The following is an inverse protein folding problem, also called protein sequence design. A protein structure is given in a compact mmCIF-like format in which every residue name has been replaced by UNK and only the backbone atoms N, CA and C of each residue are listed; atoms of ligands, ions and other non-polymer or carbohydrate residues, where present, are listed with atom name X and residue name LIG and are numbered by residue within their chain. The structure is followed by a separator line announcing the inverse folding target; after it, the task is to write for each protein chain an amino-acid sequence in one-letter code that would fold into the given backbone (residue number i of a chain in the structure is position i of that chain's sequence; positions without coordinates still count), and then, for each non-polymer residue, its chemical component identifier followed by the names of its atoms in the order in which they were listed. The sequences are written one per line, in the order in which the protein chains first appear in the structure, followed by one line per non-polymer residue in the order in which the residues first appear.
data_IF_596011209908
#
_entry.id   IF_596011209908
#
_cell.length_a   1.000
_cell.length_b   1.000
_cell.length_c   1.000
_cell.angle_alpha   90.00
_cell.angle_beta   90.00
_cell.angle_gamma   90.00
#
_symmetry.space_group_name_H-M   'P 1'
#
loop_
_entity.id
_entity.type
_entity.pdbx_description
1 polymer ?
#
# COMPACT_ATOMS: atom_id res chain seq x y z
N UNK A 1 31.84 -1.13 2.34
CA UNK A 1 31.28 -1.27 3.36
C UNK A 1 29.52 -1.48 2.29
N UNK A 2 28.85 -2.39 2.27
CA UNK A 2 27.11 -2.00 1.13
C UNK A 2 26.32 -1.77 2.06
N UNK A 3 25.93 -0.13 2.03
CA UNK A 3 25.06 0.25 2.82
C UNK A 3 23.70 0.90 2.34
N UNK A 4 22.30 0.16 2.69
CA UNK A 4 21.00 0.53 1.93
C UNK A 4 20.68 1.27 2.44
N UNK A 5 19.90 1.97 1.52
CA UNK A 5 19.36 4.24 1.93
C UNK A 5 17.72 3.60 2.25
N UNK A 6 17.08 3.38 1.75
CA UNK A 6 15.44 3.17 1.00
C UNK A 6 15.36 2.06 0.40
N UNK A 7 13.93 2.20 1.19
CA UNK A 7 13.08 1.04 -0.10
C UNK A 7 12.36 2.06 -1.42
N UNK A 8 13.01 1.76 -2.41
CA UNK A 8 12.51 2.52 -3.46
C UNK A 8 11.37 2.12 -3.98
N UNK A 9 11.09 0.84 -4.01
CA UNK A 9 9.40 0.47 -4.33
C UNK A 9 9.64 -1.29 -4.07
N UNK A 10 8.46 -2.15 -4.05
CA UNK A 10 8.04 -3.22 -4.46
C UNK A 10 7.25 -3.63 -4.95
N UNK A 11 6.72 -4.74 -5.43
CA UNK A 11 5.93 -5.91 -5.90
C UNK A 11 4.55 -6.30 -5.56
N UNK A 12 3.56 -6.24 -5.75
CA UNK A 12 2.11 -6.25 -5.63
C UNK A 12 1.33 -7.01 -6.41
N UNK A 13 1.64 -8.59 -6.22
CA UNK A 13 0.96 -9.86 -7.15
C UNK A 13 -0.57 -9.71 -6.81
N UNK A 14 -2.02 -9.10 -7.83
CA UNK A 14 -3.01 -8.66 -7.63
C UNK A 14 -3.84 -9.49 -8.22
N UNK A 15 -4.82 -10.16 -8.10
CA UNK A 15 -6.19 -11.17 -8.60
C UNK A 15 -6.48 -9.91 -9.63
N UNK A 16 -6.74 -8.52 -9.69
CA UNK A 16 -7.02 -7.38 -10.90
C UNK A 16 -6.15 -6.79 -10.51
N UNK A 17 -5.76 -5.86 -11.78
CA UNK A 17 -4.90 -4.61 -11.74
C UNK A 17 -5.90 -3.16 -11.32
N UNK A 18 -6.69 -3.68 -11.87
CA UNK A 18 -7.67 -1.99 -12.16
C UNK A 18 -8.49 -2.11 -11.00
N UNK A 19 -8.89 -3.72 -10.39
CA UNK A 19 -9.60 -3.53 -9.29
C UNK A 19 -8.45 -2.24 -7.89
N UNK A 20 -7.26 -3.22 -7.93
CA UNK A 20 -6.63 -2.68 -6.93
C UNK A 20 -5.91 -1.30 -7.43
N UNK A 21 -5.88 -0.84 -8.39
CA UNK A 21 -5.66 0.68 -8.98
C UNK A 21 -6.83 1.43 -8.61
N UNK A 22 -8.33 0.98 -9.00
CA UNK A 22 -8.76 1.94 -7.92
C UNK A 22 -9.30 2.02 -6.68
N UNK A 23 -8.85 1.18 -6.17
CA UNK A 23 -8.58 1.24 -3.91
C UNK A 23 -7.83 1.98 -3.92
N UNK A 24 -6.32 2.04 -4.48
CA UNK A 24 -5.37 2.18 -3.89
C UNK A 24 -5.43 3.61 -4.19
N UNK A 25 -5.98 4.48 -5.71
CA UNK A 25 -6.36 5.69 -5.68
C UNK A 25 -7.20 6.31 -5.07
N UNK A 26 -8.57 6.29 -3.99
CA UNK A 26 -8.80 6.34 -3.07
C UNK A 26 -8.09 6.69 -2.07
N UNK A 27 -6.67 5.93 -1.63
CA UNK A 27 -5.68 6.12 -0.65
C UNK A 27 -5.01 7.05 -1.36
N UNK A 28 -5.30 8.26 -2.02
CA UNK A 28 -4.42 9.29 -2.77
C UNK A 28 -3.21 8.80 -3.68
N UNK A 29 -2.79 7.65 -3.89
CA UNK A 29 -1.75 7.24 -5.01
C UNK A 29 -2.24 6.86 -6.30
N UNK A 30 -1.12 7.75 -6.77
CA UNK A 30 -1.27 8.03 -8.58
C UNK A 30 -0.96 6.62 -9.39
N UNK A 31 -1.36 5.96 -10.24
CA UNK A 31 -1.39 4.90 -11.32
C UNK A 31 -0.41 6.22 -12.18
N UNK A 32 0.75 4.98 -12.62
CA UNK A 32 1.46 5.23 -13.81
C UNK A 32 1.69 3.95 -15.01
N UNK A 33 1.32 4.60 -16.17
CA UNK A 33 1.99 3.43 -17.00
C UNK A 33 3.47 3.76 -17.21
N UNK A 34 4.16 2.17 -17.14
CA UNK A 34 5.57 2.79 -17.95
C UNK A 34 6.04 1.21 -18.57
N UNK A 35 7.07 1.42 -19.34
CA UNK A 35 7.65 0.30 -20.14
C UNK A 35 6.51 -1.49 -21.04
N UNK A 36 5.89 -0.71 -22.05
CA UNK A 36 5.32 -1.77 -22.43
C UNK A 36 4.02 -1.60 -21.60
N UNK A 37 3.19 -1.06 -21.00
CA UNK A 37 2.22 -1.59 -20.45
C UNK A 37 2.11 -2.07 -18.45
N UNK A 38 3.18 -1.67 -18.14
CA UNK A 38 2.99 -2.02 -16.62
C UNK A 38 2.34 -0.85 -15.86
N UNK A 39 1.86 -1.76 -14.96
CA UNK A 39 1.04 -0.59 -14.02
C UNK A 39 1.49 -0.20 -12.52
N UNK A 40 2.37 0.82 -12.37
CA UNK A 40 2.63 1.19 -11.20
C UNK A 40 1.54 2.08 -10.41
N UNK A 41 1.83 2.23 -8.90
CA UNK A 41 0.72 2.99 -7.95
C UNK A 41 2.18 3.93 -7.36
N UNK A 42 2.07 5.49 -7.70
CA UNK A 42 3.01 6.56 -6.75
C UNK A 42 2.24 6.71 -5.82
N UNK A 43 3.22 7.14 -4.50
CA UNK A 43 3.10 8.00 -4.00
C UNK A 43 4.43 8.71 -2.77
N UNK A 44 4.25 9.74 -2.66
CA UNK A 44 5.80 10.30 -2.42
C UNK A 44 6.79 10.32 -3.36
N UNK A 45 8.13 9.47 -2.90
CA UNK A 45 8.52 9.20 -4.10
C UNK A 45 9.13 8.33 -4.29
N UNK A 46 7.94 7.30 -3.72
CA UNK A 46 8.49 5.80 -3.68
C UNK A 46 6.94 5.24 -4.87
N UNK A 47 7.20 3.94 -4.91
CA UNK A 47 6.00 3.11 -5.85
C UNK A 47 5.81 1.90 -5.30
N UNK A 48 4.22 1.45 -6.12
CA UNK A 48 4.02 -0.39 -5.79
C UNK A 48 4.25 -0.57 -7.72
N UNK A 49 4.96 -1.59 -8.12
CA UNK A 49 4.68 -1.83 -9.07
C UNK A 49 3.50 -3.44 -9.10
N UNK A 50 2.56 -3.31 -10.16
CA UNK A 50 1.58 -4.03 -10.02
C UNK A 50 1.50 -5.18 -10.95
N UNK A 51 1.82 -6.51 -10.66
CA UNK A 51 2.04 -7.53 -11.28
C UNK A 51 0.49 -8.56 -11.16
N UNK A 52 -0.15 -8.54 -13.14
CA UNK A 52 -1.72 -9.53 -12.10
C UNK A 52 -0.96 -10.72 -12.03
N UNK A 53 -1.67 -11.74 -11.11
CA UNK A 53 -1.40 -13.44 -10.63
C UNK A 53 -1.27 -13.91 -11.85
N UNK A 54 -1.06 -14.63 -12.23
CA UNK A 54 -0.78 -15.73 -13.21
C UNK A 54 0.22 -14.97 -14.92
N UNK A 55 0.20 -13.15 -14.42
CA UNK A 55 0.93 -13.01 -15.86
C UNK A 55 2.15 -12.04 -15.10
N UNK A 56 2.53 -12.66 -14.03
CA UNK A 56 3.89 -11.87 -13.89
C UNK A 56 4.79 -11.86 -15.05
N UNK A 57 5.85 -10.71 -14.25
CA UNK A 57 7.26 -10.55 -14.87
C UNK A 57 8.65 -11.32 -13.77
N UNK A 58 8.97 -11.64 -14.96
CA UNK A 58 10.29 -12.55 -14.10
C UNK A 58 11.30 -11.19 -14.36
N UNK A 59 12.12 -11.17 -13.51
CA UNK A 59 12.76 -12.42 -11.92
C UNK A 59 11.32 -11.50 -11.18
N UNK A 60 10.60 -12.44 -10.00
CA UNK A 60 9.79 -12.36 -9.25
C UNK A 60 10.13 -13.23 -8.17
N UNK A 61 9.28 -13.12 -7.18
CA UNK A 61 9.44 -13.58 -5.82
C UNK A 61 9.14 -15.18 -5.74
N UNK A 62 10.07 -16.00 -5.18
CA UNK A 62 9.67 -17.35 -5.42
C UNK A 62 8.35 -18.25 -5.34
N UNK A 63 7.82 -17.61 -3.69
CA UNK A 63 6.61 -17.77 -4.03
C UNK A 63 5.77 -16.52 -4.13
N UNK A 64 4.43 -16.10 -5.34
CA UNK A 64 4.09 -15.20 -5.20
C UNK A 64 2.33 -15.68 -4.60
N UNK A 65 1.97 -14.14 -4.16
CA UNK A 65 0.65 -14.64 -3.44
C UNK A 65 0.13 -13.78 -3.53
N UNK A 66 -1.06 -13.67 -3.72
CA UNK A 66 -2.48 -11.83 -3.70
C UNK A 66 -2.55 -12.05 -2.21
N UNK A 67 -2.78 -11.12 -1.65
CA UNK A 67 -3.13 -11.21 -0.23
C UNK A 67 -1.84 -11.40 0.70
N UNK A 68 -1.14 -11.50 0.81
CA UNK A 68 0.37 -12.23 1.29
C UNK A 68 1.01 -10.74 2.39
N UNK A 69 1.17 -9.59 1.60
CA UNK A 69 1.25 -8.19 2.24
C UNK A 69 1.16 -7.41 3.37
N UNK A 70 1.96 -6.93 4.29
CA UNK A 70 1.22 -6.39 5.75
C UNK A 70 2.39 -4.40 5.31
N UNK A 71 1.59 -3.90 4.66
CA UNK A 71 1.95 -2.74 4.70
C UNK A 71 1.82 -1.67 5.58
N UNK A 72 2.81 -0.52 6.31
CA UNK A 72 2.12 0.45 7.00
C UNK A 72 3.11 1.71 6.44
N UNK A 73 2.02 2.81 5.78
CA UNK A 73 2.37 4.03 5.26
C UNK A 73 2.11 4.87 6.00
N UNK A 74 2.73 6.11 6.39
CA UNK A 74 2.50 7.72 7.02
C UNK A 74 1.86 8.78 6.12
N UNK A 75 1.02 8.78 6.57
CA UNK A 75 -0.24 9.77 5.94
C UNK A 75 0.33 11.33 6.55
N UNK A 76 0.09 12.34 5.72
CA UNK A 76 0.01 13.46 6.02
C UNK A 76 -1.11 14.45 7.13
N UNK A 77 -2.30 13.82 6.81
CA UNK A 77 -3.52 14.26 7.48
C UNK A 77 -3.91 13.63 8.59
N UNK A 78 -4.49 14.61 9.56
CA UNK A 78 -4.49 13.96 11.26
C UNK A 78 -5.31 12.46 10.86
N UNK A 79 -5.21 11.44 11.52
CA UNK A 79 -6.00 10.06 11.45
C UNK A 79 -7.53 10.15 11.41
N UNK A 80 -7.97 11.22 12.55
CA UNK A 80 -9.31 11.29 12.94
C UNK A 80 -9.77 11.62 11.57
N UNK A 81 -9.21 12.95 10.26
CA UNK A 81 -9.92 13.19 9.06
C UNK A 81 -9.78 11.79 8.08
N UNK A 82 -8.24 11.27 8.11
CA UNK A 82 -8.22 9.87 7.38
C UNK A 82 -9.65 8.91 7.60
N UNK A 83 -9.83 8.80 9.11
CA UNK A 83 -10.91 7.72 9.26
C UNK A 83 -12.07 7.46 8.71
N UNK A 84 -12.30 9.17 9.02
CA UNK A 84 -13.73 9.90 8.48
C UNK A 84 -13.55 9.87 6.98
N UNK A 85 -12.70 10.10 5.87
CA UNK A 85 -12.65 10.20 4.80
C UNK A 85 -12.94 8.78 4.29
N UNK A 86 -12.15 7.39 5.23
CA UNK A 86 -12.38 6.40 4.76
C UNK A 86 -13.93 5.38 4.62
N UNK A 87 -14.48 6.24 6.05
CA UNK A 87 -15.87 5.75 5.74
C UNK A 87 -16.60 6.36 4.68
N UNK A 88 -16.26 7.97 4.41
CA UNK A 88 -17.03 7.96 3.14
C UNK A 88 -16.95 7.62 1.86
N UNK A 89 -15.90 6.99 1.95
CA UNK A 89 -15.20 5.81 0.78
C UNK A 89 -15.71 4.66 0.73
N UNK A 90 -16.47 4.33 1.61
CA UNK A 90 -17.14 3.04 2.03
C UNK A 90 -16.01 2.06 2.30
N UNK A 91 -14.74 2.46 2.68
CA UNK A 91 -13.91 1.87 2.89
C UNK A 91 -13.96 0.64 4.54
N UNK A 92 -13.88 0.00 4.31
CA UNK A 92 -14.42 -1.32 5.47
C UNK A 92 -12.62 -1.10 7.18
N UNK A 93 -13.13 -0.33 7.71
CA UNK A 93 -11.72 -0.74 8.65
C UNK A 93 -11.52 -1.56 9.46
N UNK A 94 -10.57 -2.50 9.36
CA UNK A 94 -10.50 -3.10 10.51
C UNK A 94 -10.27 -3.02 12.16
N UNK A 95 -9.26 -1.87 12.11
CA UNK A 95 -8.93 -2.06 13.63
C UNK A 95 -9.03 -0.32 13.49
N UNK A 96 -9.23 1.26 14.26
CA UNK A 96 -9.72 2.01 14.45
C UNK A 96 -8.61 2.62 15.04
N UNK A 97 -8.46 3.93 15.36
CA UNK A 97 -6.85 4.47 15.72
C UNK A 97 -6.08 4.01 16.87
N UNK A 98 -5.15 3.15 16.98
CA UNK A 98 -4.44 2.22 17.74
C UNK A 98 -3.04 2.64 17.70
N UNK A 99 -2.47 2.63 19.23
CA UNK A 99 -0.65 2.91 19.36
C UNK A 99 -0.08 1.97 18.51
N UNK A 100 0.96 2.26 17.93
CA UNK A 100 1.55 1.32 17.61
C UNK A 100 3.50 1.91 17.78
N UNK A 101 4.10 0.90 17.01
CA UNK A 101 5.27 1.44 17.14
C UNK A 101 6.07 1.80 15.84
N UNK A 102 6.63 2.58 15.11
CA UNK A 102 6.95 2.54 13.51
C UNK A 102 8.83 2.49 13.54
N UNK A 103 9.13 3.13 12.28
CA UNK A 103 10.50 2.44 12.17
C UNK A 103 11.19 3.47 13.02
N UNK A 104 11.05 4.51 13.46
CA UNK A 104 11.67 5.76 13.86
C UNK A 104 11.05 6.21 15.70
N UNK A 105 10.18 5.81 15.94
CA UNK A 105 9.22 6.21 16.82
C UNK A 105 8.15 5.92 16.75
N UNK A 106 7.44 6.15 18.28
CA UNK A 106 5.55 6.07 17.85
C UNK A 106 4.78 6.49 17.03
N UNK A 107 3.97 5.47 16.78
CA UNK A 107 3.05 6.06 15.66
C UNK A 107 1.59 5.74 16.45
N UNK A 108 0.51 6.43 16.04
CA UNK A 108 -0.59 6.15 15.77
C UNK A 108 -1.47 5.55 14.47
N UNK A 109 -2.19 4.66 14.47
CA UNK A 109 -2.78 4.17 13.33
C UNK A 109 -3.95 3.56 13.02
N UNK A 110 -4.49 3.27 11.85
CA UNK A 110 -5.07 2.63 11.06
C UNK A 110 -5.15 1.32 10.90
N UNK A 111 -5.96 0.31 10.39
CA UNK A 111 -6.25 -0.90 9.63
C UNK A 111 -7.21 -0.83 8.98
N UNK A 112 -6.64 -1.61 7.42
CA UNK A 112 -7.89 -1.90 6.70
C UNK A 112 -7.22 -2.62 5.21
N UNK A 113 -8.40 -3.99 4.63
CA UNK A 113 -7.77 -4.72 3.87
C UNK A 113 -7.82 -4.12 2.59
N UNK A 114 -7.25 -4.34 1.63
CA UNK A 114 -7.33 -3.90 -0.07
C UNK A 114 -7.93 -4.96 -0.53
N UNK A 115 -8.28 -4.87 -1.59
CA UNK A 115 -9.21 -5.61 -2.21
C UNK A 115 -8.78 -7.47 -2.62
N UNK A 116 -7.25 -7.82 -2.52
CA UNK A 116 -7.02 -8.90 -2.56
C UNK A 116 -6.72 -9.33 -1.10
N UNK A 117 -6.44 -8.89 0.26
CA UNK A 117 -6.90 -9.24 1.79
C UNK A 117 -5.43 -8.40 2.18
N UNK A 118 -4.72 -7.80 1.32
CA UNK A 118 -3.47 -7.19 1.74
C UNK A 118 -4.12 -6.69 3.57
N UNK A 119 -2.87 -6.62 4.69
CA UNK A 119 -3.19 -5.66 5.44
C UNK A 119 -2.04 -4.45 5.28
N UNK A 120 -3.25 -3.32 5.48
CA UNK A 120 -2.93 -1.96 5.01
C UNK A 120 -2.64 -1.44 6.11
N UNK A 121 -1.68 -0.75 6.87
CA UNK A 121 -1.64 -0.24 8.11
C UNK A 121 -1.65 1.60 7.75
N UNK A 122 -2.38 2.51 8.12
CA UNK A 122 -2.31 4.75 7.76
C UNK A 122 -1.79 4.61 9.34
N UNK A 123 -0.57 5.94 9.17
CA UNK A 123 -0.31 6.49 10.53
C UNK A 123 0.25 7.59 10.05
N UNK A 124 0.04 8.26 11.44
CA UNK A 124 1.00 9.43 11.74
C UNK A 124 2.21 9.13 12.86
N UNK A 125 3.06 9.93 12.70
CA UNK A 125 4.11 9.92 14.13
C UNK A 125 3.42 10.90 15.22
N UNK A 126 3.96 10.30 16.41
CA UNK A 126 3.22 11.32 17.27
C UNK A 126 4.75 12.31 17.70
#
# INVERSE_FOLDING_TARGET
MLNITHLDHLVLTVKDIDVSVAFYQKLGMKKQLFLGGRVALQFGQQKINLHQLGKEFEPKAKQVQAGSVDLCFIVSEPLEQVLDYLKEQHLSIEEGIVERTGAVGKIRSIYLRDPDGNLIELSNYQ
#
